data_IF_020621497626
#
_entry.id   IF_020621497626
#
_cell.length_a   1.000
_cell.length_b   1.000
_cell.length_c   1.000
_cell.angle_alpha   90.00
_cell.angle_beta   90.00
_cell.angle_gamma   90.00
#
_symmetry.space_group_name_H-M   'P 1'
#
loop_
_entity.id
_entity.type
_entity.pdbx_description
1 polymer ?
#
# COMPACT_ATOMS: atom_id res chain seq x y z
N UNK A 1 -3.85 -18.78 -3.30
CA UNK A 1 -2.75 -18.53 -4.58
C UNK A 1 -3.38 -20.04 -5.86
N UNK A 2 -3.73 -19.84 -6.91
CA UNK A 2 -4.16 -20.65 -7.46
C UNK A 2 -3.10 -21.95 -7.90
N UNK A 3 -3.77 -23.11 -8.38
CA UNK A 3 -3.23 -24.10 -9.11
C UNK A 3 -1.61 -24.25 -9.95
N UNK A 4 -1.88 -23.09 -10.05
CA UNK A 4 -0.30 -22.87 -11.07
C UNK A 4 0.84 -22.05 -9.84
N UNK A 5 0.69 -22.08 -8.61
CA UNK A 5 1.55 -21.64 -7.33
C UNK A 5 1.74 -22.79 -6.58
N UNK A 6 1.43 -23.80 -7.23
CA UNK A 6 1.56 -24.82 -6.12
C UNK A 6 3.31 -25.87 -6.70
N UNK A 7 3.61 -25.91 -8.04
CA UNK A 7 4.78 -26.43 -7.84
C UNK A 7 6.14 -25.88 -7.66
N UNK A 8 7.02 -26.71 -7.21
CA UNK A 8 8.37 -25.97 -6.25
C UNK A 8 8.91 -24.95 -7.22
N UNK A 9 9.05 -24.76 -8.89
CA UNK A 9 9.54 -23.97 -9.44
C UNK A 9 8.72 -22.53 -9.14
N UNK A 10 7.75 -22.64 -9.27
CA UNK A 10 6.72 -21.78 -9.20
C UNK A 10 7.07 -20.60 -8.29
N UNK A 11 7.53 -21.27 -7.08
CA UNK A 11 7.16 -20.87 -5.58
C UNK A 11 8.55 -19.96 -5.67
N UNK A 12 9.63 -19.79 -5.90
CA UNK A 12 10.95 -19.71 -6.45
C UNK A 12 10.78 -18.22 -6.93
N UNK A 13 9.86 -17.98 -8.13
CA UNK A 13 10.22 -16.97 -8.61
C UNK A 13 8.75 -15.46 -8.10
N UNK A 14 9.05 -14.27 -7.56
CA UNK A 14 8.16 -13.66 -7.35
C UNK A 14 7.07 -13.39 -8.37
N UNK A 15 6.02 -12.83 -8.33
CA UNK A 15 5.12 -12.02 -8.99
C UNK A 15 5.61 -10.98 -9.44
N UNK A 16 5.33 -10.49 -10.41
CA UNK A 16 5.11 -8.63 -10.54
C UNK A 16 4.50 -7.84 -10.50
N UNK A 17 4.34 -6.86 -9.72
CA UNK A 17 3.17 -6.23 -9.39
C UNK A 17 3.94 -4.67 -9.75
N UNK A 18 4.47 -4.18 -10.30
CA UNK A 18 5.24 -3.05 -11.07
C UNK A 18 4.61 -2.19 -12.08
N UNK A 19 3.39 -2.60 -12.43
CA UNK A 19 2.45 -1.64 -13.33
C UNK A 19 2.07 -0.62 -12.66
N UNK A 20 2.62 0.20 -13.43
CA UNK A 20 1.95 2.08 -12.91
C UNK A 20 2.93 2.16 -11.68
N UNK A 21 4.17 1.71 -11.54
CA UNK A 21 5.13 1.83 -10.59
C UNK A 21 5.92 3.58 -10.73
N UNK A 22 5.33 4.53 -9.87
CA UNK A 22 6.12 5.55 -10.30
C UNK A 22 5.48 6.92 -10.47
N UNK A 23 3.86 6.34 -10.94
CA UNK A 23 2.70 7.38 -11.31
C UNK A 23 1.77 7.55 -10.03
N UNK A 24 2.35 7.55 -8.92
CA UNK A 24 1.21 7.37 -8.03
C UNK A 24 1.61 9.42 -7.39
N UNK A 25 0.08 9.83 -7.37
CA UNK A 25 0.18 11.27 -6.86
C UNK A 25 -0.40 11.42 -5.61
N UNK A 26 0.30 11.97 -4.25
CA UNK A 26 -1.05 12.26 -3.11
C UNK A 26 -1.05 12.91 -2.91
N UNK A 27 -2.36 12.82 -2.27
CA UNK A 27 -3.41 14.11 -1.99
C UNK A 27 -4.06 14.90 -3.40
N UNK A 28 -4.38 14.26 -4.45
CA UNK A 28 -4.43 14.98 -5.47
C UNK A 28 -5.78 15.75 -5.47
N UNK A 29 -5.17 16.51 -6.30
CA UNK A 29 -6.70 18.05 -6.42
C UNK A 29 -7.20 18.00 -7.95
N UNK A 30 -8.25 18.07 -8.52
CA UNK A 30 -8.78 18.14 -9.92
C UNK A 30 -10.30 18.91 -9.26
N UNK A 31 -9.78 20.55 -9.95
CA UNK A 31 -11.36 21.36 -9.83
C UNK A 31 -11.54 21.83 -8.60
N UNK A 32 -10.92 21.70 -7.36
CA UNK A 32 -11.14 22.15 -6.14
C UNK A 32 -11.72 21.04 -5.59
N UNK A 33 -11.73 19.72 -6.17
CA UNK A 33 -12.07 18.50 -5.09
C UNK A 33 -10.59 18.10 -4.43
N UNK A 34 -10.72 17.90 -3.66
CA UNK A 34 -9.31 17.16 -2.89
C UNK A 34 -9.42 15.77 -2.76
N UNK A 35 -8.79 14.92 -3.14
CA UNK A 35 -8.59 13.02 -3.15
C UNK A 35 -7.57 12.60 -2.35
N UNK A 36 -8.05 12.54 -0.84
CA UNK A 36 -6.55 12.04 0.27
C UNK A 36 -6.13 10.53 0.24
N UNK A 37 -4.70 11.33 0.50
CA UNK A 37 -4.00 9.52 0.21
C UNK A 37 -3.25 9.60 -1.20
N UNK A 38 -2.75 8.68 -1.46
CA UNK A 38 -2.03 8.19 -2.72
C UNK A 38 -3.79 7.33 -3.59
N UNK A 39 -3.20 8.17 -5.21
CA UNK A 39 -4.02 7.91 -6.03
C UNK A 39 -2.82 7.42 -7.27
N UNK A 40 -3.10 6.66 -8.19
CA UNK A 40 -2.59 6.99 -9.67
C UNK A 40 -3.69 7.42 -10.41
N UNK A 41 -2.87 8.06 -11.50
CA UNK A 41 -3.09 9.00 -12.47
C UNK A 41 -3.38 8.27 -13.58
N UNK A 42 -4.52 7.22 -14.36
CA UNK A 42 -4.39 6.38 -15.27
C UNK A 42 -4.62 7.07 -16.50
N UNK A 43 -4.85 8.64 -16.33
CA UNK A 43 -4.68 9.78 -18.11
C UNK A 43 -3.84 9.42 -19.06
N UNK A 44 -2.67 8.98 -18.64
CA UNK A 44 -1.15 8.31 -19.02
C UNK A 44 -1.08 6.50 -19.27
N UNK A 45 -1.44 6.67 -18.05
CA UNK A 45 -0.79 5.42 -17.26
C UNK A 45 -1.56 3.88 -17.97
N UNK A 46 -2.70 4.32 -18.03
CA UNK A 46 -4.04 2.79 -18.59
C UNK A 46 -4.79 2.32 -17.77
N UNK A 47 -3.77 1.34 -16.74
CA UNK A 47 -3.74 0.86 -15.41
C UNK A 47 -2.69 0.74 -14.45
N UNK A 48 -2.84 0.81 -13.27
CA UNK A 48 -2.48 0.74 -12.34
C UNK A 48 -2.45 -0.55 -10.85
N UNK A 49 -1.44 -1.31 -10.77
CA UNK A 49 -1.63 -2.48 -9.47
C UNK A 49 -1.45 -1.66 -7.82
N UNK A 50 -1.18 -0.38 -8.06
CA UNK A 50 -0.82 0.36 -6.87
C UNK A 50 -2.03 0.29 -5.09
N UNK A 51 -2.94 -0.31 -5.34
CA UNK A 51 -4.06 -0.80 -4.75
C UNK A 51 -3.16 -2.23 -4.17
N UNK A 52 -3.07 -2.91 -5.39
CA UNK A 52 -3.00 -4.49 -5.37
C UNK A 52 -1.44 -4.34 -4.01
N UNK A 53 -0.67 -3.32 -4.33
CA UNK A 53 0.71 -3.57 -3.44
C UNK A 53 0.47 -2.81 -2.22
N UNK A 54 -0.68 -1.84 -2.01
CA UNK A 54 -1.04 -1.86 -0.78
C UNK A 54 -1.50 -2.68 -0.27
N UNK A 55 -2.59 -3.38 -0.58
CA UNK A 55 -2.83 -4.60 0.05
C UNK A 55 -1.86 -5.78 0.81
N UNK A 56 -1.12 -6.03 -0.26
CA UNK A 56 -0.18 -6.92 0.26
C UNK A 56 0.96 -6.37 1.09
N UNK A 57 1.17 -4.81 1.18
CA UNK A 57 2.11 -4.25 2.34
C UNK A 57 1.33 -4.46 3.86
N UNK A 58 0.38 -3.65 3.99
CA UNK A 58 -0.49 -3.97 4.93
C UNK A 58 -0.74 -5.73 5.06
N UNK A 59 -1.49 -6.23 4.34
CA UNK A 59 -1.53 -7.70 4.21
C UNK A 59 0.02 -8.55 5.37
N UNK A 60 1.31 -7.77 5.00
CA UNK A 60 2.72 -8.23 5.50
C UNK A 60 2.85 -7.61 7.03
N UNK A 61 2.30 -6.12 7.35
CA UNK A 61 2.36 -5.62 8.32
C UNK A 61 1.56 -6.61 9.58
N UNK A 62 0.26 -6.54 8.89
CA UNK A 62 -1.02 -7.35 9.40
C UNK A 62 -0.16 -8.77 10.42
N UNK A 63 0.79 -9.51 9.40
CA UNK A 63 1.40 -10.98 9.28
C UNK A 63 2.64 -10.38 10.49
N UNK A 64 3.33 -9.91 10.55
CA UNK A 64 4.38 -9.39 11.46
C UNK A 64 3.72 -8.40 12.58
N UNK A 65 2.97 -8.02 12.63
CA UNK A 65 2.46 -7.11 14.00
C UNK A 65 2.02 -8.19 15.61
N UNK A 66 2.67 -7.94 16.44
CA UNK A 66 1.95 -8.69 17.93
C UNK A 66 0.87 -8.28 18.43
N UNK A 67 0.50 -7.08 17.92
CA UNK A 67 -1.20 -6.18 18.19
C UNK A 67 -1.44 -4.83 17.95
N UNK A 68 -2.49 -4.70 18.04
CA UNK A 68 -3.25 -3.53 17.41
C UNK A 68 -2.27 -2.40 17.36
N UNK A 69 -1.79 -1.82 18.26
CA UNK A 69 -0.81 -0.58 18.78
C UNK A 69 0.01 -0.31 17.86
N UNK A 70 0.53 -1.66 17.01
CA UNK A 70 2.18 -1.56 16.39
C UNK A 70 0.92 -1.32 14.97
N UNK A 71 -0.20 -1.41 14.63
CA UNK A 71 -0.71 -1.66 13.41
C UNK A 71 -1.08 -0.13 12.89
N UNK A 72 -1.81 0.29 14.63
CA UNK A 72 -2.57 1.27 14.48
C UNK A 72 -2.17 2.54 15.36
N UNK A 73 -0.63 3.31 15.08
CA UNK A 73 0.58 4.13 14.77
C UNK A 73 -0.50 5.62 15.01
N UNK A 74 -1.56 6.03 14.09
CA UNK A 74 -2.84 7.12 14.28
C UNK A 74 -3.18 7.28 15.23
N UNK A 75 -3.65 5.94 16.06
CA UNK A 75 -4.91 6.22 16.92
C UNK A 75 -3.88 6.59 18.58
N UNK A 76 -2.65 6.78 18.45
CA UNK A 76 -1.74 7.25 19.60
C UNK A 76 -1.49 9.00 19.72
N UNK A 77 -2.68 9.21 20.90
CA UNK A 77 -2.05 10.56 20.71
C UNK A 77 -0.63 10.76 20.91
N UNK A 78 -0.75 12.04 19.75
CA UNK A 78 1.10 12.26 19.40
C UNK A 78 1.39 12.88 20.77
N UNK A 79 2.53 11.87 21.48
CA UNK A 79 2.95 12.03 22.76
C UNK A 79 3.33 13.36 23.13
N UNK A 80 2.62 14.36 23.62
CA UNK A 80 3.06 15.59 24.52
C UNK A 80 4.36 15.27 24.56
N UNK A 81 5.00 16.21 23.81
CA UNK A 81 6.29 16.88 23.76
C UNK A 81 6.25 17.07 25.37
N UNK A 82 7.45 15.76 25.96
CA UNK A 82 7.51 16.08 27.47
C UNK A 82 8.16 17.28 27.84
N UNK A 83 7.63 17.80 28.57
CA UNK A 83 8.08 19.52 29.32
C UNK A 83 9.51 18.68 29.75
N UNK A 84 10.07 20.28 29.12
CA UNK A 84 11.36 20.23 29.75
C UNK A 84 11.56 22.12 30.05
#
# INVERSE_FOLDING_TARGET
AHAASRGTIARRYPYSYEQGLGTEVENYEWDRFRVPGTVCDLTQARSSEHNLRNLYRRWAEFMEAENWDQLMCWRRPARAEAAE
#
